data_IF_857351725672
#
_entry.id   IF_857351725672
#
_cell.length_a   1.000
_cell.length_b   1.000
_cell.length_c   1.000
_cell.angle_alpha   90.00
_cell.angle_beta   90.00
_cell.angle_gamma   90.00
#
_symmetry.space_group_name_H-M   'P 1'
#
loop_
_entity.id
_entity.type
_entity.pdbx_description
1 polymer ?
#
# COMPACT_ATOMS: atom_id res chain seq x y z
N UNK A 1 -56.56 17.89 -13.09
CA UNK A 1 -55.27 18.53 -12.70
C UNK A 1 -55.37 19.23 -13.68
N UNK A 2 -55.62 20.41 -13.99
CA UNK A 2 -55.73 21.56 -15.38
C UNK A 2 -53.65 22.15 -15.07
N UNK A 3 -53.89 22.49 -16.27
CA UNK A 3 -52.22 23.54 -16.72
C UNK A 3 -52.13 24.57 -15.52
N UNK A 4 -53.30 25.47 -14.90
CA UNK A 4 -52.93 26.27 -14.44
C UNK A 4 -53.15 25.73 -12.80
N UNK A 5 -53.47 24.92 -12.56
CA UNK A 5 -53.24 24.29 -10.95
C UNK A 5 -51.78 23.63 -10.50
N UNK A 6 -51.46 23.14 -11.59
CA UNK A 6 -50.05 22.54 -11.59
C UNK A 6 -49.00 23.64 -11.63
N UNK A 7 -49.15 24.94 -11.99
CA UNK A 7 -48.25 26.23 -11.65
C UNK A 7 -48.29 26.40 -10.46
N UNK A 8 -49.55 26.84 -10.15
CA UNK A 8 -49.88 27.06 -8.82
C UNK A 8 -49.29 26.20 -7.69
N UNK A 9 -49.55 25.12 -7.98
CA UNK A 9 -49.06 23.73 -7.06
C UNK A 9 -47.41 23.61 -6.58
N UNK A 10 -46.41 24.23 -8.39
CA UNK A 10 -45.05 23.93 -8.30
C UNK A 10 -44.32 25.76 -7.20
N UNK A 11 -45.50 26.46 -7.76
CA UNK A 11 -44.75 27.50 -7.09
C UNK A 11 -45.31 27.99 -5.50
N UNK A 12 -46.18 26.93 -5.03
CA UNK A 12 -46.16 26.55 -3.63
C UNK A 12 -45.22 25.83 -3.20
N UNK A 13 -44.96 24.82 -3.93
CA UNK A 13 -44.04 23.93 -3.24
C UNK A 13 -42.48 24.58 -3.59
N UNK A 14 -42.39 25.31 -4.41
CA UNK A 14 -40.96 25.72 -5.14
C UNK A 14 -39.97 25.79 -3.78
N UNK A 15 -40.20 26.49 -2.35
CA UNK A 15 -39.10 26.61 -1.99
C UNK A 15 -38.02 25.45 -1.24
N UNK A 16 -39.35 24.31 -1.23
CA UNK A 16 -38.77 23.61 -0.57
C UNK A 16 -38.07 21.89 -1.55
N UNK A 17 -38.89 22.12 -2.78
CA UNK A 17 -38.07 21.03 -3.60
C UNK A 17 -36.56 22.47 -4.49
N UNK A 18 -36.36 23.62 -3.84
CA UNK A 18 -35.38 24.10 -4.44
C UNK A 18 -34.50 24.02 -3.20
N UNK A 19 -34.44 23.73 -1.98
CA UNK A 19 -33.55 23.26 -1.16
C UNK A 19 -33.25 22.03 -1.03
N UNK A 20 -34.05 20.88 -1.39
CA UNK A 20 -33.89 19.70 -1.63
C UNK A 20 -33.12 19.47 -3.17
N UNK A 21 -33.15 20.17 -3.68
CA UNK A 21 -32.53 20.43 -5.01
C UNK A 21 -31.37 20.92 -5.07
N UNK A 22 -31.34 21.93 -4.34
CA UNK A 22 -29.98 22.75 -3.55
C UNK A 22 -28.95 21.49 -2.58
N UNK A 23 -29.45 20.75 -2.05
CA UNK A 23 -28.79 20.03 -0.98
C UNK A 23 -28.46 18.72 -1.75
N UNK A 24 -29.56 18.23 -2.75
CA UNK A 24 -28.89 17.18 -3.57
C UNK A 24 -27.58 17.60 -4.06
N UNK A 25 -27.38 18.70 -5.25
CA UNK A 25 -26.30 19.31 -5.67
C UNK A 25 -25.04 19.57 -4.73
N UNK A 26 -25.15 20.24 -3.79
CA UNK A 26 -24.31 20.20 -2.26
C UNK A 26 -23.34 19.00 -2.15
N UNK A 27 -24.77 17.74 -1.93
CA UNK A 27 -24.26 16.44 -1.51
C UNK A 27 -23.08 15.58 -2.67
N UNK A 28 -24.05 15.78 -4.51
CA UNK A 28 -23.57 15.41 -5.23
C UNK A 28 -21.50 16.19 -5.49
N UNK A 29 -21.66 17.68 -5.00
CA UNK A 29 -20.50 18.16 -5.02
C UNK A 29 -19.50 17.50 -4.34
N UNK A 30 -20.19 17.04 -3.03
CA UNK A 30 -19.36 16.87 -1.98
C UNK A 30 -18.68 14.99 -2.13
N UNK A 31 -19.54 14.57 -2.92
CA UNK A 31 -19.24 12.82 -2.82
C UNK A 31 -18.37 13.01 -4.17
N UNK A 32 -18.61 13.70 -5.40
CA UNK A 32 -17.35 13.90 -6.41
C UNK A 32 -15.82 13.91 -5.53
N UNK A 33 -16.07 15.19 -4.87
CA UNK A 33 -14.78 15.76 -4.40
C UNK A 33 -14.24 14.83 -3.47
N UNK A 34 -15.01 13.83 -2.52
CA UNK A 34 -14.18 13.03 -2.00
C UNK A 34 -13.99 11.80 -2.62
N UNK A 35 -14.57 11.53 -3.81
CA UNK A 35 -14.05 10.33 -4.79
C UNK A 35 -12.86 10.69 -5.57
N UNK A 36 -12.76 11.90 -6.19
CA UNK A 36 -11.47 12.32 -6.72
C UNK A 36 -10.45 12.46 -5.55
N UNK A 37 -10.27 13.01 -4.46
CA UNK A 37 -9.48 13.25 -3.32
C UNK A 37 -8.68 11.51 -2.91
N UNK A 38 -10.03 10.23 -3.02
CA UNK A 38 -9.50 8.96 -2.81
C UNK A 38 -9.05 8.35 -3.59
N UNK A 39 -9.45 8.55 -5.39
CA UNK A 39 -8.49 8.01 -6.19
C UNK A 39 -7.16 8.91 -6.24
N UNK A 40 -7.04 10.08 -6.27
CA UNK A 40 -5.56 10.95 -6.12
C UNK A 40 -4.63 10.13 -4.93
N UNK A 41 -5.31 9.75 -4.08
CA UNK A 41 -4.85 9.43 -3.00
C UNK A 41 -3.96 7.98 -3.43
N UNK A 42 -4.99 7.39 -3.37
CA UNK A 42 -4.72 6.05 -4.14
C UNK A 42 -3.58 5.87 -5.28
N UNK A 43 -3.70 6.74 -6.24
CA UNK A 43 -2.32 7.07 -7.25
C UNK A 43 -1.19 7.74 -6.36
N UNK A 44 -1.34 8.31 -5.70
CA UNK A 44 0.56 8.72 -4.61
C UNK A 44 0.64 8.03 -4.35
N UNK A 45 -0.08 6.72 -3.62
CA UNK A 45 0.41 4.94 -2.93
C UNK A 45 0.78 4.38 -3.91
N UNK A 46 0.37 4.05 -4.88
CA UNK A 46 1.03 3.42 -6.40
C UNK A 46 2.49 4.22 -6.77
N UNK A 47 2.26 5.22 -6.93
CA UNK A 47 3.71 5.98 -7.17
C UNK A 47 5.07 5.64 -5.83
N UNK A 48 4.06 5.78 -4.66
CA UNK A 48 5.42 5.59 -3.82
C UNK A 48 5.76 4.65 -3.69
N UNK A 49 4.89 3.64 -3.82
CA UNK A 49 5.06 2.41 -3.75
C UNK A 49 6.45 1.77 -4.73
N UNK A 50 6.25 2.01 -5.86
CA UNK A 50 6.75 1.63 -7.00
C UNK A 50 8.50 2.32 -6.90
N UNK A 51 8.31 3.54 -6.12
CA UNK A 51 9.58 4.06 -5.85
C UNK A 51 10.36 3.55 -4.58
N UNK A 52 9.83 2.83 -4.29
CA UNK A 52 10.48 2.12 -3.01
C UNK A 52 11.15 0.68 -3.34
N UNK A 53 10.16 -0.11 -4.42
CA UNK A 53 10.52 -0.61 -5.26
C UNK A 53 11.82 -1.30 -6.10
N UNK A 54 11.88 0.40 -6.84
CA UNK A 54 13.47 0.47 -7.50
C UNK A 54 14.33 0.87 -6.90
N UNK A 55 14.02 1.79 -5.87
CA UNK A 55 15.23 1.70 -4.44
C UNK A 55 15.87 0.72 -3.98
N UNK A 56 15.02 -0.27 -3.63
CA UNK A 56 15.14 -1.58 -3.05
C UNK A 56 16.38 -2.48 -4.38
N UNK A 57 15.88 -2.54 -5.83
CA UNK A 57 16.97 -3.19 -6.77
C UNK A 57 18.06 -2.23 -7.05
N UNK A 58 18.13 -1.26 -6.89
CA UNK A 58 18.92 -0.04 -7.43
C UNK A 58 18.81 1.01 -8.00
N UNK A 59 19.37 1.97 -7.83
CA UNK A 59 19.14 3.15 -9.48
C UNK A 59 19.88 2.61 -10.44
N UNK A 60 18.80 1.95 -11.56
CA UNK A 60 18.90 1.97 -12.91
C UNK A 60 20.55 2.10 -13.94
N UNK A 61 21.33 2.83 -12.94
CA UNK A 61 22.85 3.15 -13.64
C UNK A 61 23.62 1.94 -13.35
N UNK A 62 23.25 0.82 -12.61
CA UNK A 62 24.27 -0.26 -11.84
C UNK A 62 24.72 0.06 -10.85
N UNK A 63 24.49 0.66 -10.10
CA UNK A 63 24.95 1.01 -7.98
C UNK A 63 24.31 0.30 -7.67
N UNK A 64 24.97 -0.99 -6.75
CA UNK A 64 24.07 -1.67 -5.68
C UNK A 64 23.47 -0.21 -4.57
N UNK A 65 22.28 -0.30 -4.51
CA UNK A 65 21.96 0.10 -3.47
C UNK A 65 22.49 0.22 -2.00
N UNK A 66 22.75 1.70 -1.51
CA UNK A 66 23.64 1.34 0.34
C UNK A 66 22.51 0.81 0.88
N UNK A 67 23.03 -0.27 1.93
CA UNK A 67 22.31 -1.06 2.80
C UNK A 67 21.29 -0.70 3.88
N UNK A 68 22.04 0.75 4.23
CA UNK A 68 20.95 1.37 4.93
C UNK A 68 19.55 1.55 4.12
N UNK A 69 19.71 2.04 3.14
CA UNK A 69 18.46 2.47 2.40
C UNK A 69 17.91 1.33 1.78
N UNK A 70 18.27 0.08 1.61
CA UNK A 70 17.63 -1.37 1.44
C UNK A 70 16.70 -1.62 2.52
N UNK A 71 17.21 -1.59 3.83
CA UNK A 71 16.46 -1.32 5.31
C UNK A 71 15.24 -0.66 5.26
N UNK A 72 15.82 0.99 5.22
CA UNK A 72 14.73 1.98 5.37
C UNK A 72 13.55 1.24 4.14
N UNK A 73 14.05 0.89 3.15
CA UNK A 73 13.07 0.24 1.89
C UNK A 73 11.87 -0.70 2.63
N UNK A 74 12.62 -1.56 3.03
CA UNK A 74 12.01 -2.85 3.76
C UNK A 74 11.26 -2.51 4.67
N UNK A 75 11.99 -1.81 5.68
CA UNK A 75 10.84 -1.24 6.73
C UNK A 75 9.76 -0.48 6.61
N UNK A 76 9.23 0.29 5.24
CA UNK A 76 8.51 1.14 4.58
C UNK A 76 7.65 0.20 3.94
N UNK A 77 8.14 -0.47 3.07
CA UNK A 77 7.01 -1.57 2.14
C UNK A 77 5.70 -2.07 3.69
N UNK A 78 5.87 -2.26 4.64
CA UNK A 78 5.74 -2.61 5.77
C UNK A 78 3.59 -1.70 5.80
N UNK A 79 4.22 -0.63 5.82
CA UNK A 79 2.97 0.21 5.11
C UNK A 79 1.97 0.42 4.05
N UNK A 80 2.21 -0.58 3.28
CA UNK A 80 1.05 -0.20 1.96
C UNK A 80 0.52 -1.95 1.67
N UNK A 81 -0.55 -2.30 3.20
CA UNK A 81 -1.74 -3.54 2.74
C UNK A 81 -2.32 -3.79 1.31
N UNK A 82 -2.25 -2.92 0.65
CA UNK A 82 -2.68 -3.41 -0.48
C UNK A 82 -1.84 -4.06 -1.57
N UNK A 83 -0.49 -3.40 -1.24
CA UNK A 83 0.52 -4.76 -2.01
C UNK A 83 1.15 -5.70 -1.34
N UNK A 84 0.85 -5.93 -0.09
CA UNK A 84 1.03 -7.02 0.76
C UNK A 84 1.65 -8.32 -0.07
N UNK A 85 0.45 -9.03 -1.00
CA UNK A 85 0.62 -9.97 -1.75
C UNK A 85 1.99 -10.21 -2.36
N UNK A 86 2.06 -8.78 -3.43
CA UNK A 86 3.21 -8.67 -3.90
C UNK A 86 4.87 -8.51 -3.09
N UNK A 87 4.46 -7.50 -2.08
CA UNK A 87 5.66 -7.37 -1.04
C UNK A 87 6.31 -9.13 -0.41
N UNK A 88 5.32 -9.54 -0.32
CA UNK A 88 5.76 -10.96 0.39
C UNK A 88 6.22 -11.45 -0.41
N UNK A 89 5.98 -11.72 -2.08
CA UNK A 89 6.72 -12.29 -3.09
C UNK A 89 8.28 -12.04 -3.43
N UNK A 90 8.18 -10.47 -3.01
CA UNK A 90 9.42 -9.58 -3.44
C UNK A 90 10.43 -10.00 -2.37
N UNK A 91 9.98 -9.66 -1.34
CA UNK A 91 10.76 -9.76 0.11
C UNK A 91 11.21 -10.82 0.16
N UNK A 92 10.90 -12.39 0.49
CA UNK A 92 11.12 -13.63 0.07
C UNK A 92 12.23 -14.01 -1.09
N UNK A 93 11.38 -13.29 -2.09
CA UNK A 93 12.73 -13.94 -3.34
C UNK A 93 14.01 -13.04 -3.32
N UNK A 94 13.90 -11.98 -2.92
CA UNK A 94 15.11 -11.20 -2.39
C UNK A 94 15.60 -11.39 -0.82
N UNK A 95 15.44 -12.07 -0.24
CA UNK A 95 15.88 -13.09 1.18
C UNK A 95 16.66 -13.72 0.77
N UNK A 96 16.24 -14.95 -0.02
CA UNK A 96 17.24 -15.83 -0.43
C UNK A 96 18.59 -14.99 -1.27
N UNK A 97 18.10 -14.12 -2.19
CA UNK A 97 19.53 -13.22 -2.41
C UNK A 97 20.72 -12.84 -1.66
N UNK A 98 19.65 -12.64 -0.84
CA UNK A 98 20.67 -11.64 0.54
C UNK A 98 21.77 -12.69 0.86
N UNK A 99 20.70 -13.94 1.60
CA UNK A 99 21.19 -15.22 2.08
C UNK A 99 22.86 -15.87 1.38
N UNK A 100 22.20 -15.78 0.05
CA UNK A 100 23.59 -16.43 -0.69
C UNK A 100 24.59 -15.63 -0.85
N UNK A 101 24.39 -14.12 -1.16
CA UNK A 101 25.33 -12.92 -1.06
C UNK A 101 26.14 -13.14 0.45
N UNK A 102 25.48 -13.06 1.31
CA UNK A 102 26.64 -12.98 2.44
C UNK A 102 27.22 -14.53 2.63
N UNK A 103 26.78 -15.74 2.39
CA UNK A 103 27.58 -16.77 2.74
C UNK A 103 28.46 -16.61 1.52
N UNK A 104 28.38 -16.14 0.38
CA UNK A 104 29.57 -16.07 -0.46
C UNK A 104 30.94 -15.29 -0.17
N UNK A 105 30.17 -13.81 0.40
CA UNK A 105 30.54 -12.79 1.00
C UNK A 105 31.70 -13.62 2.58
N UNK A 106 30.97 -14.26 3.27
CA UNK A 106 32.00 -15.24 3.98
C UNK A 106 32.90 -16.05 3.87
N UNK A 107 32.98 -16.46 2.78
CA UNK A 107 33.85 -17.71 1.94
C UNK A 107 35.28 -16.66 1.51
N UNK A 108 34.75 -15.31 1.32
CA UNK A 108 35.40 -14.69 0.37
C UNK A 108 36.83 -14.11 1.78
N UNK A 109 35.51 -13.57 2.06
CA UNK A 109 36.24 -12.86 3.24
C UNK A 109 37.42 -13.16 4.18
N UNK A 110 37.11 -15.06 4.52
CA UNK A 110 37.96 -15.75 5.10
C UNK A 110 39.52 -15.32 4.93
N UNK A 111 39.43 -15.43 3.21
CA UNK A 111 40.18 -15.53 2.95
C UNK A 111 41.46 -14.02 2.39
N UNK A 112 40.92 -12.78 2.62
CA UNK A 112 41.25 -11.95 2.34
C UNK A 112 41.16 -10.51 3.05
N UNK A 113 41.20 -11.25 4.50
CA UNK A 113 41.24 -10.45 6.14
C UNK A 113 40.64 -9.09 6.08
N UNK A 114 39.41 -9.31 4.89
CA UNK A 114 38.51 -7.88 4.91
C UNK A 114 37.48 -7.76 5.85
N UNK A 115 36.63 -7.42 6.26
CA UNK A 115 35.45 -7.45 7.52
C UNK A 115 33.93 -7.32 6.30
N UNK A 116 33.61 -8.40 6.11
CA UNK A 116 32.48 -8.60 5.63
C UNK A 116 31.45 -7.36 5.74
N UNK A 117 30.89 -7.45 4.31
CA UNK A 117 29.79 -6.27 4.63
C UNK A 117 28.15 -7.16 5.45
N UNK A 118 28.08 -6.27 6.56
CA UNK A 118 27.39 -6.82 7.33
C UNK A 118 25.80 -6.63 6.43
N UNK A 119 25.64 -7.83 5.88
CA UNK A 119 23.84 -7.73 5.40
C UNK A 119 23.06 -8.03 6.49
N UNK A 120 23.33 -8.42 7.67
CA UNK A 120 22.43 -9.22 8.91
C UNK A 120 21.42 -8.27 9.27
N UNK A 121 21.18 -7.17 9.25
CA UNK A 121 20.19 -6.46 9.93
C UNK A 121 19.47 -6.24 8.69
N UNK A 122 19.69 -6.18 7.38
CA UNK A 122 18.65 -6.27 6.05
C UNK A 122 17.91 -7.36 6.09
N UNK A 123 18.44 -8.33 6.26
CA UNK A 123 18.39 -10.15 6.24
C UNK A 123 17.34 -10.05 7.24
N UNK A 124 17.46 -9.69 9.05
CA UNK A 124 16.77 -9.50 9.84
C UNK A 124 15.85 -8.65 9.53
N UNK A 125 15.45 -7.34 9.08
CA UNK A 125 14.40 -6.51 8.66
C UNK A 125 13.64 -7.29 8.09
N UNK A 126 13.88 -7.86 6.99
CA UNK A 126 12.85 -8.42 5.84
C UNK A 126 12.66 -9.73 6.62
N UNK A 127 13.12 -10.33 7.64
CA UNK A 127 12.59 -11.25 8.06
C UNK A 127 11.40 -10.77 8.80
N UNK A 128 11.65 -9.68 9.99
CA UNK A 128 10.50 -9.03 10.45
C UNK A 128 9.58 -8.73 9.44
N UNK A 129 9.39 -7.94 8.42
CA UNK A 129 8.24 -7.25 7.53
C UNK A 129 7.70 -8.41 7.47
N UNK A 130 8.25 -10.01 6.41
CA UNK A 130 7.55 -10.81 6.20
C UNK A 130 6.59 -11.34 7.43
N UNK A 131 7.17 -11.43 8.74
CA UNK A 131 6.31 -12.46 9.90
C UNK A 131 5.16 -11.43 9.79
N UNK A 132 5.19 -9.96 9.78
CA UNK A 132 4.31 -9.24 9.89
C UNK A 132 3.45 -8.98 8.86
N UNK A 133 3.70 -9.12 8.11
CA UNK A 133 2.51 -9.16 6.89
C UNK A 133 1.78 -10.43 6.54
N UNK A 134 2.55 -11.73 7.14
CA UNK A 134 1.71 -12.86 7.42
C UNK A 134 0.96 -13.11 8.53
N UNK A 135 1.26 -12.88 9.49
CA UNK A 135 0.12 -12.18 10.59
C UNK A 135 -1.11 -11.37 9.98
N UNK A 136 -0.44 -10.08 9.55
CA UNK A 136 -2.05 -9.39 9.18
C UNK A 136 -2.79 -10.20 8.16
N UNK A 137 -2.16 -10.81 7.33
CA UNK A 137 -2.78 -11.57 6.01
C UNK A 137 -4.06 -12.48 7.12
N UNK A 138 -3.06 -13.39 7.68
CA UNK A 138 -3.74 -14.45 8.41
C UNK A 138 -5.01 -13.74 9.47
N UNK A 139 -5.00 -13.44 9.64
CA UNK A 139 -6.11 -12.60 10.44
C UNK A 139 -7.02 -11.82 10.16
N UNK A 140 -7.05 -11.22 8.69
CA UNK A 140 -8.03 -10.79 7.88
C UNK A 140 -8.43 -11.79 7.04
N UNK A 141 -7.69 -13.04 6.65
CA UNK A 141 -8.16 -14.69 5.91
C UNK A 141 -9.28 -14.80 7.66
N UNK A 142 -8.85 -15.18 8.35
CA UNK A 142 -9.85 -15.53 9.52
C UNK A 142 -11.27 -14.80 9.78
N UNK A 143 -10.97 -13.67 9.68
CA UNK A 143 -11.97 -12.45 9.88
C UNK A 143 -13.52 -12.76 8.50
N UNK A 144 -12.61 -13.13 7.57
CA UNK A 144 -13.48 -13.31 6.11
C UNK A 144 -13.89 -15.02 6.31
N UNK A 145 -13.77 -15.42 7.47
CA UNK A 145 -14.46 -17.16 7.53
C UNK A 145 -15.87 -16.93 8.57
N UNK A 146 -17.08 -17.39 8.03
CA UNK A 146 -18.46 -17.37 8.73
C UNK A 146 -18.16 -17.55 10.22
N UNK A 147 -18.88 -17.06 10.89
CA UNK A 147 -18.71 -17.84 12.53
C UNK A 147 -18.70 -19.12 12.91
N UNK A 148 -20.10 -19.35 11.96
CA UNK A 148 -20.09 -21.32 11.85
C UNK A 148 -19.30 -22.48 11.51
N UNK A 149 -17.99 -21.73 10.98
CA UNK A 149 -16.93 -22.60 10.40
C UNK A 149 -16.02 -22.14 11.16
N UNK A 150 -15.81 -21.88 11.93
CA UNK A 150 -14.89 -21.45 13.08
C UNK A 150 -14.30 -22.00 14.48
N UNK A 151 -14.97 -23.53 14.41
CA UNK A 151 -15.03 -24.12 15.23
C UNK A 151 -13.47 -25.55 14.87
#
# INVERSE_FOLDING_TARGET
>A
MTWTEFWEWLLKVNSVLAFILALGVAGCGLYHYISIKRSEERGRRFSNYHELVEALNGDGKGGAPYIDRQITVVYEMRNFPEYYPVTLRLLKRSLERWRMRDRDAMYINRWLWKKPVNNVFLIQEAELTIKYIERVRSEKSYLCIPEEDRS
#
